data_IF_876000025090
#
_entry.id   IF_876000025090
#
_cell.length_a   1.000
_cell.length_b   1.000
_cell.length_c   1.000
_cell.angle_alpha   90.00
_cell.angle_beta   90.00
_cell.angle_gamma   90.00
#
_symmetry.space_group_name_H-M   'P 1'
#
loop_
_entity.id
_entity.type
_entity.pdbx_description
1 polymer ?
#
# COMPACT_ATOMS: atom_id res chain seq x y z
N UNK A 1 -7.90 21.05 1.49
CA UNK A 1 -6.66 20.70 1.53
C UNK A 1 -6.74 18.92 2.26
N UNK A 2 -6.03 17.92 1.12
CA UNK A 2 -6.21 16.43 0.89
C UNK A 2 -5.76 16.27 2.06
N UNK A 3 -6.20 15.26 2.71
CA UNK A 3 -5.65 14.55 3.99
C UNK A 3 -4.64 13.83 3.62
N UNK A 4 -3.24 13.95 4.33
CA UNK A 4 -2.04 13.58 4.11
C UNK A 4 -2.15 11.94 3.76
N UNK A 5 -1.56 11.23 2.90
CA UNK A 5 -1.84 9.71 2.97
C UNK A 5 -1.23 8.60 4.59
N UNK A 6 -2.14 8.26 4.48
CA UNK A 6 -1.50 7.81 6.05
C UNK A 6 -1.93 5.96 6.04
N UNK A 7 -1.86 5.53 6.95
CA UNK A 7 -1.78 4.02 7.40
C UNK A 7 -3.47 4.56 7.95
N UNK A 8 -4.35 3.42 7.69
CA UNK A 8 -5.44 3.29 8.25
C UNK A 8 -5.74 1.95 9.02
N UNK A 9 -5.16 1.85 10.11
CA UNK A 9 -5.47 0.89 10.99
C UNK A 9 -6.45 0.46 11.36
N UNK A 10 -7.49 -1.20 11.40
CA UNK A 10 -8.77 -1.18 10.79
C UNK A 10 -8.36 -2.60 11.97
N UNK A 11 -9.46 -1.90 13.89
CA UNK A 11 -9.00 -3.01 14.42
C UNK A 11 -10.16 -3.91 14.72
N UNK A 12 -11.22 -3.18 13.52
CA UNK A 12 -12.39 -4.62 13.37
C UNK A 12 -12.94 -4.28 11.85
N UNK A 13 -13.42 -5.65 11.04
CA UNK A 13 -14.09 -5.66 10.33
C UNK A 13 -15.30 -6.39 10.55
N UNK A 14 -16.08 -5.90 9.60
CA UNK A 14 -17.86 -6.20 9.43
C UNK A 14 -17.98 -6.55 8.28
N UNK A 15 -18.84 -8.06 8.23
CA UNK A 15 -19.47 -8.47 6.88
C UNK A 15 -20.42 -8.56 7.01
N UNK A 16 -21.23 -7.80 5.65
CA UNK A 16 -22.52 -7.71 5.38
C UNK A 16 -22.87 -8.23 4.46
N UNK A 17 -23.95 -9.15 3.93
CA UNK A 17 -25.10 -9.10 2.72
C UNK A 17 -25.26 -7.79 2.02
N UNK A 18 -24.99 -8.14 0.89
CA UNK A 18 -25.16 -7.03 -0.08
C UNK A 18 -25.90 -7.56 -1.61
N UNK A 19 -27.14 -6.90 -2.42
CA UNK A 19 -27.27 -7.13 -2.84
C UNK A 19 -26.72 -6.44 -4.61
N UNK A 20 -26.13 -7.47 -5.52
CA UNK A 20 -25.99 -6.13 -6.88
C UNK A 20 -27.03 -6.40 -7.66
N UNK A 21 -26.87 -5.70 -8.53
CA UNK A 21 -27.84 -5.29 -9.53
C UNK A 21 -27.37 -5.33 -10.75
N UNK A 22 -27.09 -6.41 -11.59
CA UNK A 22 -27.00 -7.18 -12.67
C UNK A 22 -28.36 -7.00 -14.17
N UNK A 23 -29.15 -6.21 -13.51
CA UNK A 23 -29.97 -6.15 -14.47
C UNK A 23 -29.78 -5.39 -16.03
N UNK A 24 -29.04 -4.18 -15.99
CA UNK A 24 -28.54 -3.59 -16.81
C UNK A 24 -27.69 -4.74 -18.02
N UNK A 25 -26.69 -5.81 -17.45
CA UNK A 25 -26.06 -7.30 -18.31
C UNK A 25 -26.97 -7.65 -18.71
N UNK A 26 -27.92 -7.85 -18.52
CA UNK A 26 -29.49 -9.45 -18.19
C UNK A 26 -29.27 -10.10 -17.56
N UNK A 27 -28.34 -10.07 -16.18
CA UNK A 27 -27.99 -10.45 -15.12
C UNK A 27 -29.69 -10.42 -14.25
N UNK A 28 -29.34 -10.80 -13.01
CA UNK A 28 -30.27 -10.80 -11.86
C UNK A 28 -29.69 -10.22 -10.89
N UNK A 29 -30.81 -10.17 -9.63
CA UNK A 29 -30.00 -9.42 -8.23
C UNK A 29 -29.68 -10.72 -7.21
N UNK A 30 -28.10 -11.36 -7.78
CA UNK A 30 -27.85 -12.05 -6.78
C UNK A 30 -27.28 -11.40 -5.42
N UNK A 31 -27.67 -11.87 -4.18
CA UNK A 31 -26.84 -11.84 -3.08
C UNK A 31 -25.80 -12.26 -3.02
N UNK A 32 -24.94 -11.37 -2.37
CA UNK A 32 -23.49 -11.49 -2.04
C UNK A 32 -22.99 -10.99 -0.39
N UNK A 33 -21.84 -11.02 0.03
CA UNK A 33 -21.35 -10.53 1.25
C UNK A 33 -20.28 -9.42 0.64
N UNK A 34 -20.15 -8.12 1.60
CA UNK A 34 -18.91 -7.20 1.35
C UNK A 34 -18.39 -7.39 2.76
N UNK A 35 -17.32 -6.73 2.58
CA UNK A 35 -16.19 -6.31 3.83
C UNK A 35 -16.20 -4.76 4.13
N UNK A 36 -16.45 -4.58 5.67
CA UNK A 36 -16.44 -3.53 6.13
C UNK A 36 -16.05 -3.17 6.89
N UNK A 37 -14.72 -1.69 7.24
CA UNK A 37 -14.44 -1.50 8.24
C UNK A 37 -15.44 -0.19 8.59
N UNK A 38 -16.42 -0.40 9.27
CA UNK A 38 -16.96 0.99 9.78
C UNK A 38 -17.70 0.95 8.45
N UNK A 39 -18.24 2.34 8.17
CA UNK A 39 -18.99 2.53 7.04
C UNK A 39 -18.29 2.44 5.77
N UNK A 40 -16.79 2.16 5.72
CA UNK A 40 -16.25 2.08 4.50
C UNK A 40 -15.90 0.65 4.02
N UNK A 41 -16.84 0.84 2.90
CA UNK A 41 -16.25 -0.48 2.21
C UNK A 41 -15.36 -0.95 1.48
N UNK A 42 -14.22 -2.06 2.00
CA UNK A 42 -13.21 -2.65 1.75
C UNK A 42 -13.03 -3.89 0.51
N UNK A 43 -13.83 -4.98 0.64
CA UNK A 43 -14.68 -5.51 -0.61
C UNK A 43 -15.88 -5.39 -0.66
N UNK A 44 -16.48 -5.24 -2.40
CA UNK A 44 -17.81 -4.83 -2.12
C UNK A 44 -18.42 -6.04 -2.66
N UNK A 45 -17.91 -7.29 -2.77
CA UNK A 45 -18.35 -8.47 -3.23
C UNK A 45 -17.39 -9.65 -3.48
N UNK A 46 -17.61 -10.20 -2.42
CA UNK A 46 -16.65 -11.24 -1.40
C UNK A 46 -16.49 -12.67 -2.52
N UNK A 47 -17.96 -13.27 -3.41
CA UNK A 47 -18.06 -14.01 -4.12
C UNK A 47 -17.58 -14.05 -5.28
N UNK A 48 -17.50 -12.77 -5.60
CA UNK A 48 -17.19 -12.03 -7.41
C UNK A 48 -15.72 -11.53 -7.45
N UNK A 49 -14.77 -11.71 -6.37
CA UNK A 49 -13.33 -11.13 -6.29
C UNK A 49 -12.12 -12.21 -6.08
N UNK A 50 -11.47 -11.88 -7.06
CA UNK A 50 -10.38 -13.01 -7.23
C UNK A 50 -9.12 -13.32 -6.77
N UNK A 51 -9.24 -13.38 -5.18
CA UNK A 51 -8.14 -13.20 -4.32
C UNK A 51 -6.88 -13.90 -4.58
N UNK A 52 -6.77 -14.82 -5.62
CA UNK A 52 -5.80 -15.52 -6.06
C UNK A 52 -4.80 -15.11 -7.48
N UNK A 53 -5.17 -13.74 -7.84
CA UNK A 53 -5.05 -12.72 -8.45
C UNK A 53 -4.16 -11.68 -7.43
N UNK A 54 -3.22 -11.48 -8.10
CA UNK A 54 -1.82 -10.45 -7.78
C UNK A 54 -1.48 -9.45 -8.74
N UNK A 55 -1.89 -8.56 -8.78
CA UNK A 55 -3.01 -7.39 -7.99
C UNK A 55 -4.33 -7.90 -7.98
N UNK A 56 -5.09 -7.91 -7.24
CA UNK A 56 -6.93 -8.17 -6.37
C UNK A 56 -7.51 -7.05 -7.28
N UNK A 57 -8.83 -6.51 -7.93
CA UNK A 57 -9.68 -6.22 -7.90
C UNK A 57 -10.82 -6.31 -6.76
N UNK A 58 -10.32 -5.04 -5.86
CA UNK A 58 -11.82 -5.83 -4.46
C UNK A 58 -12.95 -5.18 -4.66
N UNK A 59 -12.90 -4.02 -5.37
CA UNK A 59 -13.98 -3.33 -5.78
C UNK A 59 -14.61 -3.35 -6.84
N UNK A 60 -15.59 -4.30 -7.25
CA UNK A 60 -15.98 -5.19 -8.46
C UNK A 60 -16.77 -4.13 -9.43
N UNK A 61 -17.30 -4.76 -10.40
CA UNK A 61 -18.45 -3.43 -10.84
C UNK A 61 -19.69 -3.94 -10.34
N UNK A 62 -20.53 -3.00 -9.99
CA UNK A 62 -21.79 -3.27 -9.50
C UNK A 62 -22.56 -3.56 -10.62
N UNK A 63 -22.64 -4.07 -12.06
CA UNK A 63 -23.45 -4.16 -12.93
C UNK A 63 -23.20 -5.21 -13.85
N UNK A 64 -21.90 -5.85 -13.07
CA UNK A 64 -21.73 -7.66 -14.08
C UNK A 64 -21.00 -8.66 -12.78
N UNK A 65 -20.51 -7.67 -11.66
CA UNK A 65 -19.89 -8.66 -11.00
C UNK A 65 -18.09 -8.83 -11.02
N UNK A 66 -17.59 -8.58 -12.81
CA UNK A 66 -16.73 -9.29 -13.06
C UNK A 66 -15.70 -8.26 -13.17
N UNK A 67 -14.60 -8.69 -12.43
CA UNK A 67 -13.10 -8.16 -12.28
C UNK A 67 -12.94 -7.61 -13.68
N UNK A 68 -12.08 -6.57 -13.69
CA UNK A 68 -12.15 -5.44 -14.82
C UNK A 68 -12.53 -4.65 -16.00
N UNK A 69 -14.05 -4.98 -15.44
CA UNK A 69 -15.11 -4.38 -16.18
C UNK A 69 -15.12 -2.88 -15.36
N UNK A 70 -14.88 -2.39 -14.83
CA UNK A 70 -14.66 -1.37 -13.81
C UNK A 70 -13.52 -0.94 -14.15
N UNK A 71 -12.89 0.79 -14.23
CA UNK A 71 -11.31 1.22 -14.06
C UNK A 71 -11.71 1.15 -12.56
N UNK A 72 -9.94 0.90 -11.50
CA UNK A 72 -9.81 1.28 -10.11
C UNK A 72 -10.35 0.44 -9.32
N UNK A 73 -10.34 0.26 -8.32
CA UNK A 73 -10.34 -0.66 -7.04
C UNK A 73 -9.22 -1.64 -7.17
N UNK A 74 -7.87 -1.57 -7.75
CA UNK A 74 -6.80 -2.23 -7.44
C UNK A 74 -6.32 -3.01 -6.45
N UNK A 75 -5.68 -3.52 -5.50
CA UNK A 75 -5.10 -3.64 -4.47
C UNK A 75 -3.91 -4.58 -4.92
N UNK A 76 -2.73 -4.94 -3.50
CA UNK A 76 -1.66 -5.80 -3.42
C UNK A 76 -2.18 -6.03 -2.03
N UNK A 77 -2.33 -7.31 -1.60
CA UNK A 77 -2.27 -8.03 -0.35
C UNK A 77 -1.31 -8.01 0.07
N UNK A 78 -1.08 -7.68 0.90
CA UNK A 78 0.64 -8.11 1.55
C UNK A 78 0.71 -8.09 3.20
N UNK A 79 1.58 -8.87 3.32
CA UNK A 79 1.78 -9.12 4.85
C UNK A 79 3.04 -8.06 5.45
N UNK A 80 2.61 -7.27 6.73
CA UNK A 80 3.25 -6.43 6.78
C UNK A 80 3.44 -6.26 7.94
N UNK A 81 4.46 -7.32 9.12
CA UNK A 81 4.46 -7.72 10.24
C UNK A 81 3.60 -8.47 11.00
N UNK A 82 2.76 -8.35 11.55
CA UNK A 82 1.46 -8.69 12.21
C UNK A 82 0.38 -8.06 11.93
N UNK A 83 0.43 -7.65 10.34
CA UNK A 83 -0.60 -6.76 9.23
C UNK A 83 -0.97 -7.47 8.22
N UNK A 84 -2.23 -7.50 8.06
CA UNK A 84 -2.20 -7.37 6.45
C UNK A 84 -2.49 -6.23 5.89
N UNK A 85 -1.85 -5.95 5.19
CA UNK A 85 -1.50 -3.83 4.45
C UNK A 85 -2.58 -4.46 3.10
N UNK A 86 -3.51 -3.71 2.78
CA UNK A 86 -3.91 -3.36 1.39
C UNK A 86 -3.61 -2.21 0.69
N UNK A 87 -2.31 -2.61 -0.21
CA UNK A 87 -1.57 -1.91 -0.73
C UNK A 87 -1.93 -1.30 -2.10
N UNK A 88 -2.02 -0.07 -3.07
CA UNK A 88 -1.93 -0.08 -4.08
C UNK A 88 -1.53 -0.73 -5.10
N UNK A 89 -2.01 -1.25 -6.27
CA UNK A 89 -1.09 -2.01 -7.54
C UNK A 89 -0.33 -1.35 -7.84
N UNK A 90 0.97 -0.87 -7.03
CA UNK A 90 1.91 0.02 -7.95
C UNK A 90 2.54 -0.19 -9.08
N UNK A 91 3.37 -1.35 -9.14
CA UNK A 91 3.71 -1.89 -10.36
C UNK A 91 2.91 -1.42 -11.85
N UNK A 92 1.78 -2.14 -11.71
CA UNK A 92 0.53 -2.37 -12.75
C UNK A 92 0.33 -1.05 -13.22
N UNK A 93 0.11 -0.25 -11.91
CA UNK A 93 0.20 1.26 -12.01
C UNK A 93 0.96 1.51 -13.22
N UNK A 94 2.24 1.73 -12.82
CA UNK A 94 3.33 2.32 -13.64
C UNK A 94 3.50 1.92 -14.48
N UNK A 95 3.47 0.18 -15.19
CA UNK A 95 3.09 0.33 -16.43
C UNK A 95 2.14 0.32 -17.50
N UNK A 96 0.93 0.94 -17.28
CA UNK A 96 0.28 1.72 -17.30
C UNK A 96 0.23 2.79 -17.82
N UNK A 97 0.78 3.52 -16.81
CA UNK A 97 1.14 5.04 -17.26
C UNK A 97 2.17 4.98 -17.89
N UNK A 98 3.39 4.13 -18.00
CA UNK A 98 3.97 3.95 -18.85
C UNK A 98 3.84 3.86 -20.42
N UNK A 99 2.66 2.89 -20.38
CA UNK A 99 1.98 2.43 -21.98
C UNK A 99 1.40 3.67 -22.60
N UNK A 100 0.88 4.52 -21.17
CA UNK A 100 -0.18 5.46 -22.09
C UNK A 100 0.94 6.66 -22.15
N UNK A 101 2.06 6.94 -21.93
CA UNK A 101 2.76 7.58 -22.55
C UNK A 101 3.24 7.13 -23.98
N UNK A 102 3.07 6.45 -24.44
CA UNK A 102 3.49 5.69 -25.43
C UNK A 102 2.37 5.99 -26.15
N UNK A 103 1.17 6.51 -25.90
CA UNK A 103 -0.06 6.55 -26.37
C UNK A 103 -1.48 5.57 -26.56
N UNK A 104 -0.99 4.10 -25.22
CA UNK A 104 -1.57 3.40 -25.51
C UNK A 104 -2.25 3.18 -23.32
N UNK A 105 -3.77 3.20 -23.84
CA UNK A 105 -4.62 2.92 -23.02
C UNK A 105 -4.39 4.06 -21.57
N UNK A 106 -5.70 4.19 -20.77
CA UNK A 106 -5.83 5.32 -19.84
C UNK A 106 -5.58 5.07 -17.95
N UNK A 107 -4.29 5.61 -17.38
CA UNK A 107 -3.49 5.30 -16.20
C UNK A 107 -4.70 4.45 -15.20
N UNK A 108 -5.87 5.05 -15.49
CA UNK A 108 -6.91 4.91 -14.56
C UNK A 108 -7.21 3.49 -13.99
N UNK A 109 -7.45 2.31 -14.89
CA UNK A 109 -7.71 1.05 -14.81
C UNK A 109 -6.72 0.78 -13.32
N UNK A 110 -5.85 0.52 -13.00
CA UNK A 110 -5.34 0.44 -11.50
C UNK A 110 -4.96 1.48 -10.72
N UNK A 111 -6.23 2.38 -10.47
CA UNK A 111 -6.31 3.16 -9.45
C UNK A 111 -6.59 2.81 -8.23
N UNK A 112 -5.88 3.05 -7.58
CA UNK A 112 -6.47 2.42 -6.30
C UNK A 112 -7.96 2.41 -5.85
N UNK A 113 -8.49 1.82 -4.60
CA UNK A 113 -9.69 2.07 -4.09
C UNK A 113 -10.31 3.29 -3.47
N UNK A 114 -11.20 4.04 -3.62
CA UNK A 114 -11.53 5.52 -3.02
C UNK A 114 -11.48 5.21 -1.82
N UNK A 115 -10.92 4.34 -0.94
CA UNK A 115 -10.99 4.53 0.60
C UNK A 115 -9.48 4.96 0.73
N UNK A 116 -8.61 4.38 0.02
CA UNK A 116 -7.08 4.42 -0.15
C UNK A 116 -7.18 6.14 0.10
N UNK A 117 -7.92 7.08 -0.84
CA UNK A 117 -7.84 8.72 -0.28
C UNK A 117 -8.39 9.51 0.75
N UNK A 118 -9.55 8.38 0.92
CA UNK A 118 -10.55 9.07 1.75
C UNK A 118 -10.08 8.67 3.09
N UNK A 119 -9.25 7.38 3.17
CA UNK A 119 -9.07 6.92 4.72
C UNK A 119 -7.82 6.58 5.16
N UNK A 120 -6.97 6.36 3.95
CA UNK A 120 -5.28 6.08 3.55
C UNK A 120 -5.58 4.62 3.50
N UNK A 121 -4.02 3.83 3.90
CA UNK A 121 -3.79 2.36 3.30
C UNK A 121 -4.51 1.83 4.47
N UNK A 122 -4.97 0.51 3.83
CA UNK A 122 -5.47 -0.17 5.27
C UNK A 122 -4.39 -1.11 5.43
N UNK A 123 -4.56 -1.01 7.02
CA UNK A 123 -3.32 -2.21 8.24
C UNK A 123 -4.23 -2.46 8.52
N UNK A 124 -4.72 -4.44 8.30
CA UNK A 124 -5.58 -5.09 9.30
C UNK A 124 -4.60 -5.84 10.28
N UNK A 125 -4.98 -6.08 11.56
CA UNK A 125 -4.10 -6.89 12.35
C UNK A 125 -4.42 -8.47 11.91
N UNK A 126 -3.32 -9.18 12.06
CA UNK A 126 -3.45 -10.44 11.52
C UNK A 126 -5.07 -10.92 12.32
N UNK A 127 -5.02 -10.89 13.65
CA UNK A 127 -6.10 -11.50 14.12
C UNK A 127 -7.35 -11.23 13.76
N UNK A 128 -7.60 -9.98 13.54
CA UNK A 128 -8.51 -9.22 13.10
C UNK A 128 -8.84 -10.02 11.43
N UNK A 129 -7.91 -10.11 10.73
CA UNK A 129 -7.70 -10.61 9.35
C UNK A 129 -8.36 -11.95 9.28
N UNK A 130 -7.66 -12.95 10.67
CA UNK A 130 -8.25 -14.35 10.57
C UNK A 130 -9.46 -14.82 11.09
N UNK A 131 -10.15 -13.17 12.10
CA UNK A 131 -11.13 -13.76 12.49
C UNK A 131 -12.11 -13.53 11.31
N UNK A 132 -12.23 -11.95 10.43
CA UNK A 132 -12.71 -12.02 9.45
C UNK A 132 -12.82 -13.34 8.30
N UNK A 133 -12.27 -13.82 7.90
CA UNK A 133 -11.73 -15.05 7.05
C UNK A 133 -12.00 -16.15 7.54
N UNK A 134 -12.31 -16.02 9.11
CA UNK A 134 -13.20 -17.51 9.28
C UNK A 134 -14.46 -17.31 9.18
N UNK A 135 -14.85 -16.20 9.36
CA UNK A 135 -16.37 -16.25 8.99
C UNK A 135 -16.72 -16.39 7.95
N UNK A 136 -16.04 -15.63 6.70
CA UNK A 136 -16.31 -15.77 5.03
C UNK A 136 -15.74 -16.69 4.55
N UNK A 137 -14.44 -17.48 4.43
CA UNK A 137 -14.00 -18.31 3.78
C UNK A 137 -13.45 -17.68 2.65
N UNK A 138 -13.46 -16.75 2.58
CA UNK A 138 -13.16 -15.76 1.09
C UNK A 138 -12.36 -15.20 0.64
N UNK A 139 -11.69 -14.70 1.66
CA UNK A 139 -10.36 -14.13 2.02
C UNK A 139 -9.13 -15.22 1.56
N UNK A 140 -7.95 -14.70 1.20
CA UNK A 140 -6.16 -15.74 1.08
C UNK A 140 -6.35 -15.89 2.98
N UNK A 141 -5.68 -17.31 3.24
CA UNK A 141 -5.33 -17.55 4.37
C UNK A 141 -3.67 -17.04 4.45
N UNK A 142 -3.70 -16.54 6.16
CA UNK A 142 -2.14 -15.66 6.24
C UNK A 142 -0.97 -16.45 5.34
N UNK A 143 -0.93 -17.64 5.19
CA UNK A 143 0.20 -17.95 4.55
C UNK A 143 0.18 -18.19 2.93
N UNK A 144 -1.26 -17.46 2.62
CA UNK A 144 -1.36 -17.35 1.25
C UNK A 144 -0.81 -15.85 1.03
N UNK A 145 -0.90 -14.92 1.92
CA UNK A 145 -0.82 -13.46 1.45
C UNK A 145 1.08 -13.34 1.54
N UNK A 146 1.64 -12.72 0.73
CA UNK A 146 2.80 -12.73 0.40
C UNK A 146 3.39 -11.36 0.98
N UNK A 147 4.92 -12.07 1.71
CA UNK A 147 5.31 -10.44 2.43
C UNK A 147 5.88 -9.68 1.49
N UNK A 148 5.39 -8.35 2.00
CA UNK A 148 5.68 -7.14 1.14
C UNK A 148 7.04 -6.89 0.65
N UNK A 149 7.34 -6.80 -0.66
CA UNK A 149 8.78 -6.60 -1.06
C UNK A 149 9.26 -5.09 -1.04
N UNK A 150 10.73 -4.95 -1.18
CA UNK A 150 11.76 -3.43 -0.81
C UNK A 150 11.13 -3.50 -2.24
N UNK A 151 10.61 -3.59 -3.46
CA UNK A 151 10.80 -2.78 -4.44
C UNK A 151 8.48 -1.96 -4.31
N UNK A 152 8.16 -2.55 -3.85
CA UNK A 152 6.78 -2.03 -2.75
C UNK A 152 7.05 -1.08 -1.81
N UNK A 153 7.90 -1.45 -1.07
CA UNK A 153 8.18 -0.52 0.14
C UNK A 153 9.01 0.75 -0.36
N UNK A 154 9.43 0.93 -1.49
CA UNK A 154 9.97 2.04 -2.11
C UNK A 154 8.34 3.00 -2.95
N UNK A 155 7.63 2.31 -3.00
CA UNK A 155 6.16 2.88 -3.49
C UNK A 155 5.63 3.51 -2.30
N UNK A 156 5.45 2.52 -1.39
CA UNK A 156 4.97 2.87 0.17
C UNK A 156 5.35 4.01 0.56
N UNK A 157 7.39 4.30 0.71
CA UNK A 157 7.71 5.19 0.79
C UNK A 157 7.67 6.23 0.34
N UNK A 158 7.30 6.83 -1.09
CA UNK A 158 7.07 7.53 -1.79
C UNK A 158 5.41 8.02 -1.82
N UNK A 159 4.45 7.47 -1.93
CA UNK A 159 3.33 7.43 -1.48
C UNK A 159 2.57 7.99 0.01
N UNK A 160 3.63 7.37 1.15
CA UNK A 160 3.57 8.22 2.37
C UNK A 160 4.20 9.56 2.58
N UNK A 161 5.17 10.07 1.18
CA UNK A 161 6.21 11.15 1.61
C UNK A 161 5.44 12.04 1.86
N UNK A 162 5.62 13.16 2.73
CA UNK A 162 4.85 14.30 3.04
C UNK A 162 5.08 15.84 1.80
N UNK A 163 4.52 16.47 1.39
CA UNK A 163 4.57 17.13 0.17
C UNK A 163 5.25 16.94 -0.71
N UNK A 164 4.70 15.18 -1.02
CA UNK A 164 5.31 14.83 -2.20
C UNK A 164 6.51 14.76 -2.14
N UNK A 165 7.51 15.06 -1.48
CA UNK A 165 9.07 15.15 -1.71
C UNK A 165 9.79 13.96 -2.27
N UNK A 166 9.15 12.95 -2.44
CA UNK A 166 9.59 11.86 -3.36
C UNK A 166 8.65 11.99 -5.22
N UNK A 167 8.04 13.35 -5.28
CA UNK A 167 7.05 12.89 -6.52
C UNK A 167 5.95 12.33 -6.18
N UNK A 168 4.93 11.89 -7.60
CA UNK A 168 3.80 11.42 -7.34
C UNK A 168 3.86 10.32 -7.87
N UNK A 169 3.37 8.75 -7.06
CA UNK A 169 2.85 7.67 -8.19
C UNK A 169 1.80 8.08 -9.32
N UNK A 170 1.79 7.56 -10.38
CA UNK A 170 2.99 6.63 -10.93
C UNK A 170 4.35 6.84 -11.09
N UNK A 171 4.53 8.18 -10.98
CA UNK A 171 6.07 8.32 -11.36
C UNK A 171 7.02 7.79 -11.10
N UNK A 172 8.09 7.37 -11.33
CA UNK A 172 9.06 6.59 -10.71
C UNK A 172 9.98 7.97 -9.34
N UNK A 173 9.99 7.40 -7.66
CA UNK A 173 10.27 8.46 -6.74
C UNK A 173 11.28 9.11 -7.48
N UNK A 174 11.38 10.43 -6.88
CA UNK A 174 12.70 11.14 -7.31
C UNK A 174 12.38 12.09 -5.93
N UNK A 175 13.48 12.04 -5.35
CA UNK A 175 13.57 13.46 -3.86
C UNK A 175 13.84 14.74 -4.50
N UNK A 176 13.08 15.21 -4.02
CA UNK A 176 13.07 16.75 -4.06
C UNK A 176 14.11 17.24 -3.09
N UNK A 177 15.53 17.84 -3.68
CA UNK A 177 16.29 17.99 -2.36
C UNK A 177 16.01 19.14 -1.64
N UNK A 178 16.03 20.06 -3.02
CA UNK A 178 15.34 21.51 -2.39
C UNK A 178 13.96 21.52 -1.01
N UNK A 179 13.37 20.43 -1.02
CA UNK A 179 12.31 20.43 0.19
C UNK A 179 12.82 20.06 1.23
N UNK A 180 14.29 19.86 1.71
CA UNK A 180 14.69 19.50 2.73
C UNK A 180 15.45 20.56 3.20
N UNK A 181 15.17 20.95 4.72
CA UNK A 181 15.73 21.88 5.03
C UNK A 181 17.02 21.23 6.03
N UNK A 182 17.06 20.12 6.56
CA UNK A 182 17.79 19.09 7.77
C UNK A 182 17.39 18.17 7.78
N UNK A 183 18.75 16.98 9.01
CA UNK A 183 18.23 15.98 9.17
C UNK A 183 18.72 16.18 10.59
N UNK A 184 18.01 15.26 11.57
CA UNK A 184 17.95 15.24 12.82
C UNK A 184 19.23 14.76 13.28
N UNK A 185 20.49 13.67 12.49
CA UNK A 185 21.69 13.25 13.14
C UNK A 185 22.22 13.07 11.99
N UNK A 186 23.74 13.50 11.74
CA UNK A 186 24.64 13.13 10.52
C UNK A 186 24.63 14.48 9.68
N UNK A 187 25.76 14.29 8.61
CA UNK A 187 25.22 15.25 7.64
C UNK A 187 24.03 15.08 6.36
N UNK A 188 23.39 16.23 6.68
CA UNK A 188 22.41 16.03 5.36
C UNK A 188 22.89 15.74 4.01
N UNK A 189 23.95 16.00 3.28
CA UNK A 189 23.98 15.87 1.75
C UNK A 189 24.54 14.06 2.12
N UNK A 190 25.00 13.39 2.99
CA UNK A 190 25.64 12.42 3.20
C UNK A 190 24.20 11.66 3.18
N UNK A 191 23.28 11.89 3.99
CA UNK A 191 21.73 11.28 4.45
C UNK A 191 20.66 11.53 3.21
N UNK A 192 20.37 12.67 2.37
CA UNK A 192 20.35 12.44 0.78
C UNK A 192 20.18 11.60 0.42
N UNK A 193 21.76 11.47 0.39
CA UNK A 193 22.75 10.60 -1.26
C UNK A 193 22.34 8.93 -0.38
N UNK A 194 22.75 9.12 0.59
CA UNK A 194 22.30 7.36 1.12
C UNK A 194 20.60 7.33 0.85
N UNK A 195 19.91 8.22 1.25
CA UNK A 195 18.11 7.80 1.13
C UNK A 195 18.19 7.93 -0.66
N UNK A 196 18.76 8.34 -1.85
CA UNK A 196 18.59 8.56 -3.01
C UNK A 196 18.99 7.14 -3.55
N UNK A 197 19.95 6.41 -3.05
CA UNK A 197 20.85 5.55 -3.79
C UNK A 197 20.01 3.95 -2.88
N UNK A 198 19.80 3.90 -1.93
CA UNK A 198 18.76 3.24 -1.45
C UNK A 198 17.45 2.85 -1.87
N UNK A 199 16.71 3.75 -2.11
CA UNK A 199 15.69 3.87 -2.88
C UNK A 199 15.73 3.13 -4.22
N UNK A 200 17.15 3.41 -5.35
CA UNK A 200 17.11 3.43 -6.52
C UNK A 200 17.19 1.90 -6.54
N UNK A 201 18.29 1.85 -5.63
CA UNK A 201 19.16 -0.08 -5.38
C UNK A 201 17.81 -1.07 -5.09
N UNK A 202 16.73 -0.48 -4.73
CA UNK A 202 15.27 -1.37 -4.23
C UNK A 202 14.21 -1.09 -5.03
N UNK A 203 14.31 -0.24 -5.78
CA UNK A 203 13.05 0.28 -7.10
C UNK A 203 12.36 -1.10 -7.28
N UNK A 204 13.22 -2.09 -8.48
CA UNK A 204 13.01 -2.88 -8.80
C UNK A 204 13.23 -4.08 -8.24
N UNK A 205 13.41 -4.07 -6.78
CA UNK A 205 13.67 -5.16 -6.00
C UNK A 205 12.49 -6.16 -5.69
N UNK A 206 12.50 -7.49 -5.96
CA UNK A 206 11.64 -8.37 -5.66
C UNK A 206 12.11 -9.26 -4.25
N UNK A 207 12.76 -8.63 -3.41
CA UNK A 207 13.23 -9.17 -2.11
C UNK A 207 12.18 -9.01 -1.29
N UNK A 208 11.65 -10.02 -0.40
CA UNK A 208 11.03 -9.98 0.58
C UNK A 208 11.30 -8.87 1.73
N UNK A 209 10.55 -7.96 2.36
CA UNK A 209 10.73 -7.39 4.11
C UNK A 209 10.24 -8.32 5.04
N UNK A 210 10.90 -8.24 6.22
CA UNK A 210 10.35 -8.75 7.30
C UNK A 210 10.81 -7.22 8.73
N UNK A 211 9.27 -7.36 9.65
CA UNK A 211 9.60 -6.75 10.97
C UNK A 211 11.16 -7.08 11.52
N UNK A 212 11.58 -5.89 11.89
CA UNK A 212 13.16 -5.93 12.45
C UNK A 212 12.71 -6.09 14.27
N UNK A 213 13.47 -6.89 14.71
CA UNK A 213 13.04 -7.40 16.41
C UNK A 213 13.74 -6.41 17.19
N UNK A 214 14.53 -6.01 16.60
CA UNK A 214 15.78 -5.02 17.45
C UNK A 214 15.19 -3.97 18.16
N UNK A 215 15.45 -3.27 18.94
CA UNK A 215 15.29 -2.66 19.93
C UNK A 215 16.14 -0.73 19.54
N UNK A 216 17.54 -1.33 18.91
CA UNK A 216 18.59 -0.55 18.57
C UNK A 216 18.11 0.11 16.60
N UNK A 217 17.39 0.57 16.56
CA UNK A 217 17.02 1.49 15.42
C UNK A 217 16.77 2.72 15.56
N UNK A 218 17.87 3.66 14.71
CA UNK A 218 17.97 4.93 14.85
C UNK A 218 17.07 5.10 13.50
N UNK A 219 15.69 6.26 13.37
CA UNK A 219 14.68 6.32 12.47
C UNK A 219 15.64 7.87 11.87
N UNK A 220 16.06 7.89 10.90
CA UNK A 220 16.58 9.12 9.59
C UNK A 220 15.46 10.13 9.82
N UNK A 221 16.05 11.38 10.10
CA UNK A 221 14.33 12.47 10.17
C UNK A 221 15.02 13.34 9.09
N UNK A 222 14.04 13.55 7.85
CA UNK A 222 14.32 14.96 8.15
C UNK A 222 13.51 15.43 7.41
N UNK A 223 13.65 17.15 8.27
CA UNK A 223 12.64 18.24 8.12
C UNK A 223 12.52 18.73 6.82
N UNK A 224 11.31 18.64 6.28
CA UNK A 224 10.75 19.37 5.12
C UNK A 224 10.44 20.67 5.02
N UNK A 225 10.65 21.19 3.80
CA UNK A 225 10.31 23.18 3.37
C UNK A 225 8.87 22.80 3.41
N UNK A 226 7.84 23.38 4.53
CA UNK A 226 6.42 23.51 4.21
C UNK A 226 5.71 23.75 5.42
N UNK A 227 4.19 23.90 5.72
CA UNK A 227 3.72 24.58 6.86
C UNK A 227 3.96 23.19 7.92
N UNK A 228 4.69 24.03 8.46
CA UNK A 228 4.59 23.52 10.35
C UNK A 228 5.91 22.69 10.27
N UNK A 229 7.03 22.77 9.22
CA UNK A 229 8.18 21.92 9.30
C UNK A 229 8.08 20.38 9.26
N UNK A 230 7.33 19.80 8.18
CA UNK A 230 7.19 18.25 8.87
C UNK A 230 8.09 17.76 8.79
N UNK A 231 8.38 16.93 9.95
CA UNK A 231 9.29 15.38 10.07
C UNK A 231 8.88 14.36 9.16
N UNK A 232 9.69 13.32 8.44
CA UNK A 232 9.49 12.52 7.65
C UNK A 232 10.78 11.79 8.09
N UNK A 233 10.13 10.23 8.16
CA UNK A 233 11.04 9.21 8.84
C UNK A 233 11.07 8.10 7.75
N UNK A 234 11.35 8.08 6.27
CA UNK A 234 11.44 6.95 5.48
C UNK A 234 12.64 5.96 5.90
N UNK A 235 13.36 6.07 6.39
CA UNK A 235 14.47 4.65 6.66
C UNK A 235 14.88 4.65 8.48
N UNK A 236 15.83 3.39 8.44
CA UNK A 236 16.54 4.04 9.78
C UNK A 236 17.55 2.84 9.62
N UNK A 237 18.53 3.54 10.63
CA UNK A 237 19.75 2.73 10.58
C UNK A 237 19.50 0.81 11.67
N UNK A 238 19.82 0.43 11.15
CA UNK A 238 20.06 -0.84 12.01
C UNK A 238 21.58 -1.42 12.00
N UNK A 239 22.55 -1.04 12.73
CA UNK A 239 23.78 -1.34 12.65
C UNK A 239 24.40 -0.96 11.79
N UNK A 240 24.97 -0.85 10.74
CA UNK A 240 25.69 -0.53 9.78
C UNK A 240 24.29 -0.76 8.24
N UNK A 241 23.46 -1.30 8.59
CA UNK A 241 22.43 -0.75 7.46
C UNK A 241 21.38 0.22 8.01
N UNK A 242 20.67 -0.21 6.17
CA UNK A 242 19.38 0.74 6.46
C UNK A 242 18.18 -0.39 6.00
N UNK A 243 17.23 0.57 6.95
CA UNK A 243 15.98 -1.01 6.38
C UNK A 243 14.49 0.32 6.17
N UNK A 244 13.72 0.21 5.72
CA UNK A 244 12.71 0.92 5.78
C UNK A 244 11.78 1.01 7.25
N UNK A 245 11.25 2.35 7.00
CA UNK A 245 10.70 2.79 8.06
C UNK A 245 9.08 3.79 7.71
N UNK A 246 7.96 2.97 8.55
CA UNK A 246 6.92 3.30 8.39
C UNK A 246 6.27 3.70 9.68
N UNK A 247 5.78 4.75 10.26
CA UNK A 247 4.86 5.46 11.44
C UNK A 247 3.61 4.00 10.91
N UNK A 248 2.89 4.05 12.64
CA UNK A 248 3.51 4.67 13.52
C UNK A 248 4.58 4.38 14.29
N UNK A 249 4.66 3.00 13.61
CA UNK A 249 6.76 2.10 14.40
C UNK A 249 7.00 0.74 13.92
N UNK A 250 6.82 0.76 12.08
CA UNK A 250 7.26 -0.79 11.60
C UNK A 250 8.42 0.00 10.46
N UNK A 251 9.71 -0.61 11.36
CA UNK A 251 10.96 -0.38 10.29
C UNK A 251 11.05 -2.19 9.89
N UNK A 252 11.39 -2.13 8.51
CA UNK A 252 11.37 -3.73 7.69
C UNK A 252 12.70 -3.30 7.30
N UNK A 253 12.93 -4.76 7.40
CA UNK A 253 14.49 -5.08 7.05
C UNK A 253 14.14 -6.31 5.70
N UNK A 254 15.52 -6.72 5.28
CA UNK A 254 15.60 -7.69 4.15
C UNK A 254 15.22 -8.55 4.72
N UNK A 255 14.26 -9.69 4.68
CA UNK A 255 14.09 -11.03 5.31
C UNK A 255 14.83 -12.11 5.01
N UNK A 256 15.45 -12.57 5.97
CA UNK A 256 16.61 -13.32 6.04
C UNK A 256 15.95 -14.96 6.93
N UNK A 257 16.08 -15.74 6.02
CA UNK A 257 15.48 -17.38 6.42
C UNK A 257 15.92 -17.54 7.25
N UNK A 258 15.69 -17.94 8.10
CA UNK A 258 16.92 -18.44 9.35
C UNK A 258 17.36 -20.06 8.97
N UNK A 259 18.22 -20.34 8.26
CA UNK A 259 19.29 -21.20 7.69
C UNK A 259 19.21 -22.19 8.78
#
# INVERSE_FOLDING_TARGET
MQPMPQWWIIDKLDVRDVELDFTSSSGGRPSTRAVFAGDTCLVNALDYVQFNADPTQVIVCAECGNTGCSAGGWICMRRFGDFVAFIPAFGERFDAWNEALRGFEEPEEYSPPPYVVTCGIPMIPCCVYTECNTATSALPGLEAVKLITAGEAVWLTQWLAPLHVLGKNPQRPRLLHEAILAVNDGDLIEEIECLRGFLDDNFNSSAALAPVATYENSAIEFYLEGPGTPAWRPLSHIGDRLAFHFEPNTTLDFWVEDT
#
